data_IF_850963664153
#
_entry.id   IF_850963664153
#
_cell.length_a   1.000
_cell.length_b   1.000
_cell.length_c   1.000
_cell.angle_alpha   90.00
_cell.angle_beta   90.00
_cell.angle_gamma   90.00
#
_symmetry.space_group_name_H-M   'P 1'
#
loop_
_entity.id
_entity.type
_entity.pdbx_description
1 polymer ?
#
# COMPACT_ATOMS: atom_id res chain seq x y z
N UNK A 1 10.04 13.20 -22.74
CA UNK A 1 9.69 12.66 -21.80
C UNK A 1 10.57 11.08 -22.06
N UNK A 2 11.81 11.44 -21.07
CA UNK A 2 12.53 9.79 -21.16
C UNK A 2 12.24 9.37 -19.94
N UNK A 3 12.02 7.78 -20.29
CA UNK A 3 11.77 7.08 -19.49
C UNK A 3 12.58 6.38 -18.27
N UNK A 4 12.63 6.18 -17.19
CA UNK A 4 13.76 5.32 -16.58
C UNK A 4 14.39 4.29 -17.19
N UNK A 5 16.03 4.46 -16.86
CA UNK A 5 17.01 3.42 -17.18
C UNK A 5 17.83 2.88 -15.93
N UNK A 6 17.39 1.72 -15.73
CA UNK A 6 18.27 1.31 -14.65
C UNK A 6 19.93 1.24 -14.59
N UNK A 7 20.15 1.22 -15.92
CA UNK A 7 21.56 1.56 -16.16
C UNK A 7 22.33 2.54 -16.51
N UNK A 8 21.50 3.64 -16.07
CA UNK A 8 21.74 4.84 -16.67
C UNK A 8 21.37 6.39 -15.54
N UNK A 9 20.47 6.00 -14.79
CA UNK A 9 19.57 7.16 -14.11
C UNK A 9 20.30 6.48 -12.42
N UNK A 10 20.70 7.68 -11.91
CA UNK A 10 21.67 7.31 -10.59
C UNK A 10 20.26 6.76 -9.40
N UNK A 11 21.09 5.61 -9.08
CA UNK A 11 20.12 4.76 -7.80
C UNK A 11 19.06 5.75 -6.49
N UNK A 12 19.49 7.07 -6.54
CA UNK A 12 18.67 7.56 -5.43
C UNK A 12 18.07 8.90 -5.95
N UNK A 13 17.87 8.67 -7.52
CA UNK A 13 16.75 9.80 -8.15
C UNK A 13 15.45 9.34 -7.88
N UNK A 14 14.76 10.02 -6.95
CA UNK A 14 13.41 9.82 -6.60
C UNK A 14 12.51 10.31 -8.16
N UNK A 15 12.27 9.30 -8.95
CA UNK A 15 11.42 9.71 -9.94
C UNK A 15 10.35 10.06 -9.66
N UNK A 16 10.48 11.59 -9.54
CA UNK A 16 9.09 12.51 -9.11
C UNK A 16 7.91 12.49 -10.65
N UNK A 17 8.28 12.12 -11.76
CA UNK A 17 7.87 11.93 -13.38
C UNK A 17 7.09 11.32 -13.57
N UNK A 18 7.24 9.95 -12.84
CA UNK A 18 6.12 9.16 -13.09
C UNK A 18 5.49 8.56 -12.08
N UNK A 19 4.31 7.82 -12.64
CA UNK A 19 3.16 7.64 -11.59
C UNK A 19 2.73 6.42 -12.66
N UNK A 20 2.91 5.33 -11.76
CA UNK A 20 2.35 3.92 -12.55
C UNK A 20 0.74 3.71 -12.58
N UNK A 21 0.14 2.85 -13.67
CA UNK A 21 -1.53 3.12 -14.11
C UNK A 21 -2.00 2.47 -12.17
N UNK A 22 -1.67 1.67 -11.28
CA UNK A 22 -2.12 1.26 -10.32
C UNK A 22 -2.29 2.45 -9.23
N UNK A 23 -0.76 3.43 -8.80
CA UNK A 23 -1.39 4.46 -8.02
C UNK A 23 -2.75 5.55 -8.49
N UNK A 24 -2.66 5.27 -10.26
CA UNK A 24 -3.74 6.34 -10.73
C UNK A 24 -4.97 5.79 -10.59
N UNK A 25 -5.12 4.57 -10.33
CA UNK A 25 -6.34 3.40 -10.45
C UNK A 25 -6.94 3.50 -9.28
N UNK A 26 -5.79 3.71 -8.15
CA UNK A 26 -6.14 3.76 -6.75
C UNK A 26 -6.64 5.17 -6.39
N UNK A 27 -5.85 5.98 -7.09
CA UNK A 27 -6.42 7.34 -6.76
C UNK A 27 -7.70 7.93 -7.11
N UNK A 28 -8.04 7.03 -8.54
CA UNK A 28 -9.60 7.32 -8.94
C UNK A 28 -10.80 6.50 -7.68
N UNK A 29 -10.17 5.34 -7.61
CA UNK A 29 -11.21 4.72 -6.91
C UNK A 29 -11.42 5.33 -5.56
N UNK A 30 -10.35 5.78 -5.00
CA UNK A 30 -10.36 6.39 -3.84
C UNK A 30 -11.38 7.74 -3.88
N UNK A 31 -10.84 8.07 -4.77
CA UNK A 31 -11.42 9.65 -4.86
C UNK A 31 -12.93 9.74 -5.28
N UNK A 32 -13.44 9.04 -5.90
CA UNK A 32 -15.04 8.17 -6.49
C UNK A 32 -15.29 8.42 -5.37
N UNK A 33 -15.10 6.99 -3.95
CA UNK A 33 -15.75 6.95 -2.76
C UNK A 33 -15.78 8.01 -1.93
N UNK A 34 -14.95 8.58 -2.03
CA UNK A 34 -14.81 9.95 -1.19
C UNK A 34 -16.06 10.92 -1.39
N UNK A 35 -16.20 11.32 -2.94
CA UNK A 35 -17.04 11.36 -3.67
C UNK A 35 -18.36 11.85 -3.55
N UNK A 36 -18.90 10.05 -3.67
CA UNK A 36 -20.22 9.39 -2.97
C UNK A 36 -20.16 9.63 -1.28
N UNK A 37 -19.51 9.94 -0.90
CA UNK A 37 -19.69 10.28 0.46
C UNK A 37 -19.75 11.74 0.76
N UNK A 38 -19.93 12.39 0.27
CA UNK A 38 -19.68 14.04 0.02
C UNK A 38 -17.95 14.75 0.74
N UNK A 39 -17.04 13.81 0.42
CA UNK A 39 -15.86 14.43 0.51
C UNK A 39 -15.06 15.06 -0.55
N UNK A 40 -14.27 15.93 -0.82
CA UNK A 40 -13.30 16.81 -1.38
C UNK A 40 -12.35 16.14 -0.88
N UNK A 41 -11.34 15.57 -1.74
CA UNK A 41 -9.93 15.44 -1.07
C UNK A 41 -9.11 16.17 -2.06
N UNK A 42 -7.97 16.44 -1.29
CA UNK A 42 -6.45 17.36 -1.78
C UNK A 42 -5.72 16.11 -2.48
N UNK A 43 -5.16 16.38 -3.56
CA UNK A 43 -4.65 15.39 -3.97
C UNK A 43 -2.97 16.26 -4.00
N UNK A 44 -2.31 15.53 -3.76
CA UNK A 44 -0.53 15.96 -3.21
C UNK A 44 0.46 14.94 -3.98
N UNK A 45 1.28 15.29 -4.66
CA UNK A 45 1.95 14.34 -4.82
C UNK A 45 3.10 13.92 -3.98
N UNK A 46 3.49 12.93 -3.16
CA UNK A 46 4.03 12.53 -2.22
C UNK A 46 4.98 12.77 -1.52
N UNK A 47 6.01 13.53 -2.91
CA UNK A 47 7.34 14.20 -3.11
C UNK A 47 7.18 15.63 -2.49
N UNK A 48 6.01 16.26 -2.10
CA UNK A 48 5.66 17.44 -2.00
C UNK A 48 5.55 17.70 -0.84
N UNK A 49 4.28 16.64 0.05
CA UNK A 49 4.26 16.45 1.39
C UNK A 49 4.70 17.05 2.13
N UNK A 50 4.88 18.35 3.23
CA UNK A 50 5.86 18.48 4.02
C UNK A 50 4.87 17.78 5.53
N UNK A 51 5.69 18.00 6.49
CA UNK A 51 5.13 17.84 8.22
C UNK A 51 4.14 18.74 8.24
N UNK A 52 4.46 19.78 8.39
CA UNK A 52 3.47 20.62 9.10
C UNK A 52 1.91 20.54 7.92
N UNK A 53 2.12 20.11 6.49
CA UNK A 53 0.83 19.83 6.26
C UNK A 53 0.10 17.88 6.91
N UNK A 54 1.24 17.14 7.07
CA UNK A 54 0.77 15.92 7.37
C UNK A 54 0.13 15.59 8.81
N UNK A 55 0.97 16.78 9.67
CA UNK A 55 0.59 16.43 10.97
C UNK A 55 -1.09 17.26 11.61
N UNK A 56 -1.46 18.10 10.47
CA UNK A 56 -2.50 18.89 10.96
C UNK A 56 -4.04 17.55 9.72
N UNK A 57 -3.61 16.78 9.09
CA UNK A 57 -4.45 15.99 8.17
C UNK A 57 -4.95 14.79 8.33
N UNK A 58 -5.87 14.34 7.35
CA UNK A 58 -5.82 12.47 7.88
C UNK A 58 -5.21 12.52 6.30
N UNK A 59 -4.35 11.14 6.09
CA UNK A 59 -3.68 10.85 4.53
C UNK A 59 -4.21 9.94 4.11
N UNK A 60 -4.70 9.42 2.92
CA UNK A 60 -4.81 8.41 2.12
C UNK A 60 -3.20 8.44 1.40
N UNK A 61 -2.39 7.32 1.79
CA UNK A 61 -1.16 6.95 0.65
C UNK A 61 -1.55 5.91 0.01
N UNK A 62 -1.46 6.11 -1.50
CA UNK A 62 -1.40 5.93 -2.49
C UNK A 62 0.15 5.20 -3.14
N UNK A 63 0.20 4.12 -3.67
CA UNK A 63 1.69 3.41 -3.72
C UNK A 63 2.59 3.12 -2.54
N UNK A 64 3.47 2.37 -2.89
CA UNK A 64 4.64 1.82 -2.14
C UNK A 64 5.26 3.06 -0.94
N UNK A 65 5.12 3.10 0.16
CA UNK A 65 5.94 3.46 0.73
C UNK A 65 7.31 3.99 0.87
N UNK A 66 8.09 2.80 0.21
CA UNK A 66 9.74 2.65 -0.07
C UNK A 66 9.48 3.80 -1.36
N UNK A 67 8.63 3.65 -2.17
CA UNK A 67 8.85 4.83 -2.88
C UNK A 67 9.05 6.16 -2.38
N UNK A 68 8.17 6.38 -1.78
CA UNK A 68 7.47 8.00 -1.32
C UNK A 68 8.73 8.50 0.37
N UNK A 69 10.05 8.76 0.05
CA UNK A 69 11.18 9.50 1.21
C UNK A 69 10.75 10.04 2.15
N UNK A 70 9.68 10.99 2.22
CA UNK A 70 9.18 11.68 3.44
C UNK A 70 8.50 10.64 4.28
N UNK A 71 7.82 9.54 3.49
CA UNK A 71 7.40 8.40 4.76
C UNK A 71 8.45 7.65 5.30
N UNK A 72 9.45 7.61 4.91
CA UNK A 72 10.39 6.62 5.65
C UNK A 72 11.08 7.44 6.78
N UNK A 73 10.71 8.88 7.30
CA UNK A 73 10.87 9.15 8.52
C UNK A 73 9.81 8.80 9.58
N UNK A 74 8.49 8.38 9.35
CA UNK A 74 7.75 8.17 9.83
C UNK A 74 6.69 6.64 9.75
N UNK A 75 7.06 5.88 10.56
CA UNK A 75 6.46 4.18 10.33
C UNK A 75 5.37 4.17 10.46
N UNK A 76 4.45 4.44 9.41
CA UNK A 76 3.27 4.39 9.58
C UNK A 76 2.67 2.70 9.42
N UNK A 77 3.73 1.58 8.72
CA UNK A 77 3.56 0.17 8.85
C UNK A 77 4.55 0.14 9.66
N UNK A 78 3.79 -1.27 11.23
CA UNK A 78 4.66 -2.27 11.63
C UNK A 78 4.94 -2.91 11.99
N UNK A 79 3.83 -3.90 10.92
CA UNK A 79 3.84 -5.49 11.14
C UNK A 79 4.30 -6.11 10.00
N UNK A 80 3.60 -5.40 8.30
CA UNK A 80 4.16 -5.57 7.28
C UNK A 80 4.86 -4.25 6.26
N UNK A 81 6.09 -4.71 6.18
CA UNK A 81 7.22 -3.92 5.84
C UNK A 81 7.46 -3.86 4.45
N UNK A 82 7.76 -3.37 3.71
CA UNK A 82 8.20 -2.85 1.94
C UNK A 82 9.60 -3.15 2.28
N UNK A 83 10.21 -4.21 1.36
CA UNK A 83 11.62 -4.04 1.13
C UNK A 83 12.14 -3.92 -0.41
N UNK A 84 12.86 -2.76 -0.61
CA UNK A 84 13.14 -2.20 -1.56
C UNK A 84 14.09 -3.19 -2.86
N UNK A 85 13.78 -3.31 -3.74
CA UNK A 85 14.20 -4.55 -4.92
C UNK A 85 15.28 -4.48 -4.78
N UNK A 86 16.47 -3.52 -3.98
CA UNK A 86 17.85 -3.47 -4.09
C UNK A 86 18.72 -3.84 -3.10
N UNK A 87 17.49 -4.48 -1.79
CA UNK A 87 18.04 -5.09 -0.29
C UNK A 87 18.46 -6.31 -0.42
N UNK A 88 18.91 -6.79 -0.02
CA UNK A 88 18.81 -8.75 0.79
C UNK A 88 17.45 -8.66 1.23
N UNK A 89 17.36 -10.00 1.26
CA UNK A 89 18.07 -11.25 1.36
C UNK A 89 18.04 -11.75 -0.43
N UNK A 90 16.80 -11.29 -1.44
CA UNK A 90 16.82 -10.85 -2.30
C UNK A 90 16.95 -9.71 -3.73
N UNK A 91 17.96 -9.74 -3.86
CA UNK A 91 17.82 -8.58 -4.87
C UNK A 91 17.29 -8.90 -6.47
N UNK A 92 16.89 -7.64 -6.93
CA UNK A 92 16.62 -7.36 -7.71
C UNK A 92 14.50 -7.40 -8.20
N UNK A 93 14.09 -8.15 -6.78
CA UNK A 93 12.71 -8.34 -6.46
C UNK A 93 12.48 -7.32 -4.87
N UNK A 94 11.28 -6.49 -4.64
CA UNK A 94 10.56 -6.23 -3.58
C UNK A 94 9.90 -7.30 -3.34
N UNK A 95 9.32 -7.01 -1.81
CA UNK A 95 9.43 -7.68 -1.06
C UNK A 95 7.95 -7.09 -0.09
N UNK A 96 7.75 -7.96 0.44
CA UNK A 96 7.01 -7.54 1.92
C UNK A 96 7.14 -8.48 3.38
N UNK A 97 8.38 -7.93 4.38
CA UNK A 97 8.23 -8.80 5.21
C UNK A 97 7.21 -8.15 6.57
N UNK A 98 6.99 -9.96 6.57
CA UNK A 98 6.23 -10.25 8.01
C UNK A 98 7.09 -10.27 9.42
N UNK A 99 6.65 -8.55 9.96
CA UNK A 99 7.65 -8.65 11.34
C UNK A 99 7.26 -9.60 12.32
N UNK A 100 6.07 -9.63 12.62
CA UNK A 100 5.89 -10.99 13.50
C UNK A 100 4.74 -12.03 13.02
N UNK A 101 5.73 -13.10 12.21
CA UNK A 101 5.04 -14.16 11.66
C UNK A 101 4.50 -15.22 12.45
N UNK A 102 3.36 -15.42 12.45
CA UNK A 102 2.86 -16.34 13.23
C UNK A 102 2.62 -18.02 12.67
N UNK A 103 3.36 -19.17 13.66
CA UNK A 103 3.48 -20.45 13.38
C UNK A 103 2.76 -20.55 12.03
N UNK A 104 3.57 -20.64 11.06
CA UNK A 104 2.78 -21.10 9.78
C UNK A 104 2.91 -20.27 8.21
N UNK A 105 3.33 -18.96 9.33
CA UNK A 105 3.11 -18.04 8.11
C UNK A 105 4.97 -17.89 7.30
N UNK A 106 4.92 -17.35 6.12
CA UNK A 106 6.13 -16.72 5.59
C UNK A 106 6.26 -15.47 6.03
N UNK A 107 8.05 -15.39 6.61
CA UNK A 107 8.50 -13.94 7.36
C UNK A 107 8.82 -13.06 5.84
N UNK A 108 8.69 -13.67 4.71
CA UNK A 108 8.80 -12.74 3.25
C UNK A 108 8.37 -13.39 2.73
N UNK A 109 7.36 -12.03 1.63
CA UNK A 109 6.59 -12.24 0.83
C UNK A 109 7.26 -11.70 -0.55
N UNK A 110 7.96 -12.36 -1.50
CA UNK A 110 8.80 -11.75 -2.66
C UNK A 110 8.06 -11.53 -3.63
N UNK A 111 8.01 -10.62 -4.32
CA UNK A 111 6.77 -9.84 -4.99
C UNK A 111 7.79 -11.23 -6.67
N UNK A 112 6.56 -10.83 -7.72
CA UNK A 112 6.85 -11.34 -9.13
C UNK A 112 8.54 -11.04 -9.60
N UNK A 113 9.04 -11.78 -9.75
CA UNK A 113 10.38 -12.00 -10.80
C UNK A 113 10.66 -11.71 -11.89
N UNK A 114 9.44 -11.97 -13.04
CA UNK A 114 9.63 -12.31 -14.44
C UNK A 114 7.87 -11.60 -15.18
N UNK A 115 8.26 -10.93 -15.72
CA UNK A 115 7.21 -10.13 -16.54
C UNK A 115 6.21 -11.63 -18.00
N UNK A 116 5.16 -11.33 -17.79
CA UNK A 116 3.74 -10.58 -17.24
C UNK A 116 3.64 -11.51 -16.20
N UNK A 117 3.30 -10.03 -14.99
CA UNK A 117 3.35 -10.62 -13.27
C UNK A 117 2.06 -11.50 -13.24
N UNK A 118 2.12 -12.22 -12.77
CA UNK A 118 0.74 -13.30 -12.89
C UNK A 118 0.29 -13.47 -11.02
N UNK A 119 0.86 -12.29 -10.35
CA UNK A 119 0.26 -11.58 -8.84
C UNK A 119 1.39 -10.85 -8.57
N UNK A 120 0.85 -10.36 -7.22
CA UNK A 120 1.69 -9.41 -6.43
C UNK A 120 1.15 -9.53 -4.85
N UNK A 121 1.81 -8.96 -4.24
CA UNK A 121 1.34 -8.51 -2.72
C UNK A 121 1.03 -7.50 -2.33
N UNK A 122 0.43 -7.37 -1.26
CA UNK A 122 0.07 -5.63 -1.19
C UNK A 122 -0.08 -5.28 0.34
N UNK A 123 -0.35 -4.23 1.20
CA UNK A 123 -0.76 -4.06 2.27
C UNK A 123 -1.74 -3.15 1.57
N UNK A 124 -3.06 -3.16 2.85
CA UNK A 124 -3.84 -2.34 3.43
C UNK A 124 -3.58 -2.17 4.81
N UNK A 125 -3.16 -0.47 5.18
CA UNK A 125 -3.43 -0.57 6.50
C UNK A 125 -4.05 0.70 7.19
N UNK A 126 -4.88 0.84 7.89
CA UNK A 126 -5.28 2.39 8.72
C UNK A 126 -4.78 2.15 10.09
N UNK A 127 -3.95 3.30 10.22
CA UNK A 127 -2.59 3.48 10.97
C UNK A 127 -3.28 4.74 11.61
N UNK A 128 -2.40 5.13 12.65
CA UNK A 128 -2.11 6.67 13.58
C UNK A 128 -1.69 7.49 12.48
N UNK A 129 -1.99 8.64 12.19
CA UNK A 129 -1.19 9.61 11.67
C UNK A 129 0.17 10.12 12.00
N UNK A 130 0.41 11.09 11.57
CA UNK A 130 1.20 11.84 12.02
C UNK A 130 1.27 12.46 13.36
N UNK A 131 0.37 12.91 13.61
CA UNK A 131 -0.11 13.36 15.03
C UNK A 131 -1.18 12.28 15.21
N UNK A 132 -1.57 12.13 16.81
CA UNK A 132 -1.87 11.02 17.40
C UNK A 132 -3.50 10.89 17.21
N UNK A 133 -4.49 12.69 17.12
CA UNK A 133 -5.53 12.61 16.43
C UNK A 133 -5.74 12.43 15.43
N UNK A 134 -4.93 12.39 14.35
CA UNK A 134 -5.11 11.82 12.81
C UNK A 134 -4.82 10.58 12.54
N UNK A 135 -5.21 10.18 10.86
CA UNK A 135 -5.28 8.86 10.91
C UNK A 135 -4.53 8.68 9.54
N UNK A 136 -3.98 7.70 9.37
CA UNK A 136 -3.04 7.68 7.83
C UNK A 136 -4.49 6.13 7.29
N UNK A 137 -4.62 6.29 5.65
CA UNK A 137 -4.95 5.09 5.65
C UNK A 137 -3.59 4.57 3.81
N UNK A 138 -3.11 3.29 4.21
CA UNK A 138 -2.02 2.93 3.15
C UNK A 138 -2.24 1.79 2.29
N UNK A 139 -2.28 2.10 0.86
CA UNK A 139 -2.71 1.79 -0.09
C UNK A 139 -1.37 1.13 -1.07
N UNK A 140 -0.98 -0.19 -0.72
CA UNK A 140 0.29 -0.39 -1.27
C UNK A 140 0.68 -1.31 -1.79
N UNK A 141 0.78 -1.61 -3.00
CA UNK A 141 1.89 -2.95 -3.52
C UNK A 141 3.25 -3.16 -3.60
N UNK A 142 3.60 -4.31 -3.42
CA UNK A 142 4.96 -4.47 -4.45
C UNK A 142 5.32 -3.77 -5.63
N UNK A 143 4.21 -4.00 -6.69
CA UNK A 143 4.12 -3.36 -8.11
C UNK A 143 2.89 -2.94 -8.21
N UNK A 144 2.62 -2.25 -9.57
CA UNK A 144 1.35 -1.39 -9.79
C UNK A 144 0.03 -2.48 -9.21
N UNK A 145 0.05 -3.16 -9.82
CA UNK A 145 -1.09 -4.43 -9.78
C UNK A 145 -1.97 -4.47 -8.23
N UNK A 146 -0.79 -4.76 -7.24
CA UNK A 146 -0.96 -4.79 -5.63
C UNK A 146 -1.65 -3.29 -5.77
N UNK A 147 -1.10 -1.87 -5.63
CA UNK A 147 -1.58 -0.87 -5.35
C UNK A 147 -3.00 -1.16 -5.81
N UNK A 148 -2.98 -1.44 -7.28
CA UNK A 148 -4.56 -1.13 -7.35
C UNK A 148 -5.34 -1.97 -6.58
N UNK A 149 -5.21 -3.16 -6.31
CA UNK A 149 -5.64 -4.45 -5.51
C UNK A 149 -6.16 -3.68 -4.19
N UNK A 150 -4.86 -3.26 -3.73
CA UNK A 150 -5.28 -2.40 -2.10
C UNK A 150 -6.13 -1.60 -2.22
N UNK A 151 -5.91 -0.44 -2.93
CA UNK A 151 -7.28 0.93 -3.13
C UNK A 151 -8.92 -0.22 -3.76
N UNK A 152 -8.66 -1.24 -4.69
CA UNK A 152 -9.77 -1.94 -4.64
C UNK A 152 -10.70 -3.10 -3.60
N UNK A 153 -9.44 -3.46 -2.37
CA UNK A 153 -10.07 -3.79 -1.42
C UNK A 153 -10.81 -2.78 -0.90
N UNK A 154 -10.59 -0.99 -0.55
CA UNK A 154 -11.45 -0.86 0.14
C UNK A 154 -12.48 0.30 -0.40
N UNK A 155 -12.60 0.16 -1.67
CA UNK A 155 -13.40 1.39 -2.95
C UNK A 155 -14.44 -0.03 -2.84
N UNK A 156 -14.72 -1.14 -3.25
CA UNK A 156 -15.18 -2.01 -3.60
C UNK A 156 -16.23 -2.56 -2.09
N UNK A 157 -17.51 -2.54 -2.39
CA UNK A 157 -18.70 -2.98 -1.64
C UNK A 157 -18.50 -4.23 -1.07
N UNK A 158 -18.17 -5.05 -2.12
CA UNK A 158 -17.96 -6.62 -2.18
C UNK A 158 -16.73 -7.16 -1.20
N UNK A 159 -15.65 -6.32 -1.83
CA UNK A 159 -14.27 -6.66 -1.30
C UNK A 159 -14.07 -6.04 0.43
N UNK A 160 -14.88 -4.59 0.55
CA UNK A 160 -14.74 -4.22 1.69
C UNK A 160 -15.01 -5.46 3.29
N UNK A 161 -16.12 -5.18 2.04
CA UNK A 161 -17.33 -6.58 3.46
C UNK A 161 -16.08 -7.70 3.74
N UNK A 162 -15.80 -8.29 3.01
CA UNK A 162 -14.83 -9.18 3.65
C UNK A 162 -13.82 -9.03 4.89
N UNK A 163 -13.15 -7.83 4.47
CA UNK A 163 -11.95 -7.32 5.51
C UNK A 163 -12.80 -6.73 6.79
N UNK A 164 -13.83 -5.90 6.75
CA UNK A 164 -14.77 -5.27 7.61
C UNK A 164 -14.91 -6.72 8.58
N UNK A 165 -15.78 -7.94 7.70
CA UNK A 165 -16.38 -9.15 8.67
C UNK A 165 -15.06 -9.96 9.40
N UNK A 166 -13.91 -10.35 8.65
CA UNK A 166 -12.48 -10.37 9.30
C UNK A 166 -12.10 -9.28 10.69
N UNK A 167 -12.40 -8.46 10.36
CA UNK A 167 -12.26 -7.32 11.80
C UNK A 167 -13.01 -7.46 12.77
N UNK A 168 -14.61 -7.49 12.42
CA UNK A 168 -15.63 -8.29 13.41
C UNK A 168 -15.41 -9.09 13.89
N UNK A 169 -15.01 -10.55 13.83
CA UNK A 169 -14.80 -11.52 13.96
C UNK A 169 -13.67 -11.43 14.97
N UNK A 170 -12.35 -10.45 14.98
CA UNK A 170 -11.32 -10.02 15.92
C UNK A 170 -12.27 -9.54 17.30
N UNK A 171 -13.38 -9.74 17.38
CA UNK A 171 -14.07 -8.79 18.59
C UNK A 171 -13.28 -7.39 18.76
N UNK A 172 -12.88 -6.46 17.74
CA UNK A 172 -12.42 -5.21 18.11
C UNK A 172 -13.11 -4.30 18.07
N UNK A 173 -13.22 -3.38 18.78
CA UNK A 173 -14.46 -2.25 18.75
C UNK A 173 -13.76 -1.11 17.77
N UNK A 174 -14.51 -1.10 17.09
CA UNK A 174 -14.51 0.25 15.73
C UNK A 174 -14.09 1.58 15.93
N UNK A 175 -13.68 2.62 15.38
CA UNK A 175 -12.51 2.48 14.51
C UNK A 175 -10.85 1.80 15.28
N UNK A 176 -11.03 0.56 14.54
CA UNK A 176 -9.89 -0.03 14.92
C UNK A 176 -8.66 -0.26 14.09
N UNK A 177 -7.66 0.54 14.44
CA UNK A 177 -5.81 0.28 13.66
C UNK A 177 -5.97 -0.91 13.01
N UNK A 178 -5.25 -1.30 11.76
CA UNK A 178 -4.96 -2.44 11.63
C UNK A 178 -3.77 -2.46 10.46
N UNK A 179 -3.18 -3.48 10.11
CA UNK A 179 -2.65 -3.83 8.75
C UNK A 179 -2.70 -5.34 8.08
N UNK A 180 -3.10 -5.16 6.80
CA UNK A 180 -4.03 -6.46 6.46
C UNK A 180 -2.97 -7.07 4.66
N UNK A 181 -2.44 -7.73 5.04
CA UNK A 181 -1.37 -8.59 3.80
C UNK A 181 -2.36 -9.42 2.49
N UNK A 182 -2.16 -8.64 1.54
CA UNK A 182 -2.93 -9.39 0.58
C UNK A 182 -2.15 -9.76 -0.52
N UNK A 183 -2.48 -11.09 -0.77
CA UNK A 183 -2.17 -11.65 -2.25
C UNK A 183 -3.36 -11.58 -3.31
N UNK A 184 -2.29 -11.09 -4.79
CA UNK A 184 -2.88 -10.56 -5.71
C UNK A 184 -2.84 -11.53 -6.60
N UNK A 185 -4.11 -12.21 -7.29
CA UNK A 185 -3.86 -12.93 -8.94
C UNK A 185 -3.80 -11.56 -9.70
N UNK A 186 -2.74 -11.68 -10.32
CA UNK A 186 -3.02 -10.85 -12.10
C UNK A 186 -3.49 -11.83 -13.25
N UNK A 187 -4.27 -11.12 -14.45
CA UNK A 187 -4.87 -11.84 -15.17
C UNK A 187 -4.45 -10.98 -16.53
N UNK A 188 -4.19 -10.80 -17.24
CA UNK A 188 -3.49 -10.08 -18.55
C UNK A 188 -3.26 -8.46 -17.90
N UNK A 189 -2.15 -8.46 -17.03
CA UNK A 189 -2.38 -7.41 -16.62
C UNK A 189 -3.06 -6.31 -15.88
N UNK A 190 -4.14 -7.39 -15.65
CA UNK A 190 -5.45 -6.70 -14.51
C UNK A 190 -5.27 -7.82 -12.99
N UNK A 191 -5.69 -7.40 -11.89
CA UNK A 191 -6.00 -7.72 -10.51
C UNK A 191 -7.42 -8.24 -10.79
N UNK A 192 -7.12 -9.39 -11.19
CA UNK A 192 -8.21 -10.36 -10.91
C UNK A 192 -9.10 -11.00 -10.03
N UNK A 193 -8.06 -10.77 -8.56
CA UNK A 193 -8.70 -11.50 -7.53
C UNK A 193 -7.84 -10.93 -6.28
N UNK A 194 -8.29 -10.86 -5.00
CA UNK A 194 -7.13 -10.37 -4.12
C UNK A 194 -8.06 -11.35 -2.41
N UNK A 195 -7.42 -12.25 -2.12
CA UNK A 195 -6.84 -12.34 -0.73
C UNK A 195 -6.58 -12.05 0.28
N UNK A 196 -6.94 -11.87 1.60
CA UNK A 196 -6.47 -11.57 2.82
C UNK A 196 -5.56 -12.71 3.44
N UNK A 197 -4.64 -12.82 3.29
CA UNK A 197 -3.57 -13.69 3.64
C UNK A 197 -3.23 -13.44 5.68
N UNK A 198 -2.79 -12.28 5.78
CA UNK A 198 -3.00 -12.11 7.35
C UNK A 198 -3.93 -10.53 7.58
N UNK A 199 -4.26 -10.49 8.91
CA UNK A 199 -4.82 -9.53 9.35
C UNK A 199 -3.91 -8.86 10.47
N UNK A 200 -3.50 -8.03 11.29
CA UNK A 200 -3.16 -7.77 12.35
C UNK A 200 -4.10 -6.60 12.61
N UNK A 201 -4.77 -6.51 14.02
CA UNK A 201 -4.96 -5.61 14.84
C UNK A 201 -3.83 -4.71 15.18
N UNK A 202 -3.45 -3.21 15.64
CA UNK A 202 -3.01 -2.51 15.88
C UNK A 202 -3.26 -2.52 17.92
N UNK A 203 -2.74 -1.89 18.87
CA UNK A 203 -3.23 -1.13 19.89
C UNK A 203 -2.57 0.34 20.16
#
# INVERSE_FOLDING_TARGET
MRYWRDTDDPRDAVVDTFTTIGDLAGVHEVTRVLAQLGRTPVLKRAQLLTWDEAINRELIIVGSPISIRTLREHPFLQEFLFKDRNDEPRVGVGAIMNRHPAPGEEAIFFGPSSRPYQFDYAVVGLTPGVSASRRALILAGITSHGTQAAAELVCREQQIRKLLDRLRALNTRFPVFFECLLRVRVSGGVPVHSEILSLRVRQ
#
